data_IF_228696558127
#
_entry.id   IF_228696558127
#
_cell.length_a   1.000
_cell.length_b   1.000
_cell.length_c   1.000
_cell.angle_alpha   90.00
_cell.angle_beta   90.00
_cell.angle_gamma   90.00
#
_symmetry.space_group_name_H-M   'P 1'
#
loop_
_entity.id
_entity.type
_entity.pdbx_description
1 polymer ?
#
# COMPACT_ATOMS: atom_id res chain seq x y z
N UNK A 1 -20.09 38.58 -3.75
CA UNK A 1 -18.63 39.13 -3.82
C UNK A 1 -17.88 37.53 -3.68
N UNK A 2 -17.59 36.75 -5.03
CA UNK A 2 -16.89 35.77 -4.68
C UNK A 2 -15.75 35.57 -5.47
N UNK A 3 -14.41 36.49 -5.41
CA UNK A 3 -13.09 36.01 -6.01
C UNK A 3 -12.04 35.62 -5.33
N UNK A 4 -10.60 34.65 -6.11
CA UNK A 4 -9.91 33.97 -5.49
C UNK A 4 -9.75 32.75 -5.08
N UNK A 5 -10.22 31.86 -5.46
CA UNK A 5 -9.52 30.36 -5.40
C UNK A 5 -8.10 30.45 -6.27
N UNK A 6 -7.01 30.16 -5.93
CA UNK A 6 -5.46 30.15 -5.87
C UNK A 6 -5.82 29.53 -7.28
N UNK A 7 -5.20 29.75 -8.35
CA UNK A 7 -4.84 28.79 -9.83
C UNK A 7 -3.62 28.17 -8.88
N UNK A 8 -3.26 27.28 -9.03
CA UNK A 8 -2.27 26.09 -9.33
C UNK A 8 -2.30 25.49 -10.66
N UNK A 9 -1.96 27.21 -11.45
CA UNK A 9 -2.28 26.77 -13.06
C UNK A 9 -0.79 26.80 -13.52
N UNK A 10 -0.42 25.35 -14.67
CA UNK A 10 0.33 25.45 -15.66
C UNK A 10 1.74 26.43 -15.06
N UNK A 11 2.37 26.40 -13.87
CA UNK A 11 3.60 26.83 -13.47
C UNK A 11 4.18 25.69 -12.87
N UNK A 12 3.69 24.64 -11.94
CA UNK A 12 3.88 23.40 -11.27
C UNK A 12 4.82 22.53 -13.19
N UNK A 13 3.89 22.66 -13.63
CA UNK A 13 4.26 21.41 -15.15
C UNK A 13 5.05 22.37 -15.52
N UNK A 14 5.40 23.64 -15.68
CA UNK A 14 6.09 24.56 -16.39
C UNK A 14 7.21 24.60 -15.92
N UNK A 15 7.61 24.48 -14.77
CA UNK A 15 8.71 24.65 -13.70
C UNK A 15 9.30 22.70 -13.48
N UNK A 16 8.32 21.70 -13.59
CA UNK A 16 8.76 20.24 -13.91
C UNK A 16 9.55 20.62 -14.92
N UNK A 17 8.92 20.70 -16.16
CA UNK A 17 9.50 20.46 -17.55
C UNK A 17 10.94 21.53 -17.71
N UNK A 18 11.03 22.23 -17.36
CA UNK A 18 12.31 23.04 -17.15
C UNK A 18 13.07 22.97 -16.29
N UNK A 19 13.05 21.95 -15.15
CA UNK A 19 14.04 21.21 -14.23
C UNK A 19 14.27 20.09 -15.12
N UNK A 20 13.56 19.19 -15.98
CA UNK A 20 13.76 17.80 -16.37
C UNK A 20 14.46 17.94 -17.84
N UNK A 21 14.25 19.14 -18.09
CA UNK A 21 15.72 19.55 -19.57
C UNK A 21 16.78 20.55 -18.76
N UNK A 22 17.32 21.05 -17.87
CA UNK A 22 18.27 21.12 -17.09
C UNK A 22 19.07 20.15 -16.53
N UNK A 23 18.65 19.30 -15.96
CA UNK A 23 19.31 17.68 -15.87
C UNK A 23 19.89 17.51 -16.60
N UNK A 24 19.14 17.45 -18.02
CA UNK A 24 19.98 16.34 -19.32
C UNK A 24 20.62 17.07 -19.61
N UNK A 25 21.36 18.21 -19.19
CA UNK A 25 22.03 19.01 -20.42
C UNK A 25 23.63 19.28 -19.10
N UNK A 26 23.59 18.67 -18.11
CA UNK A 26 24.70 18.43 -17.21
C UNK A 26 25.49 17.30 -17.50
N UNK A 27 26.41 16.81 -18.62
CA UNK A 27 27.14 15.90 -18.71
C UNK A 27 28.52 15.89 -17.96
N UNK A 28 28.70 15.81 -16.55
CA UNK A 28 30.00 16.26 -16.23
C UNK A 28 31.12 14.69 -16.19
N UNK A 29 31.90 15.70 -16.56
CA UNK A 29 33.23 14.79 -17.42
C UNK A 29 33.57 13.96 -16.03
N UNK A 30 34.12 12.31 -16.77
CA UNK A 30 34.18 11.46 -15.65
C UNK A 30 35.89 11.85 -15.74
N UNK A 31 36.73 11.71 -14.79
CA UNK A 31 37.84 11.33 -14.60
C UNK A 31 38.54 9.92 -14.03
N UNK A 32 39.10 9.02 -14.65
CA UNK A 32 39.72 7.94 -14.90
C UNK A 32 40.66 7.83 -13.88
N UNK A 33 40.50 7.20 -12.49
CA UNK A 33 41.20 7.05 -11.71
C UNK A 33 41.59 5.53 -12.06
N UNK A 34 43.25 5.13 -11.73
CA UNK A 34 43.37 3.66 -12.35
C UNK A 34 43.91 3.27 -10.95
N UNK A 35 42.71 1.97 -10.53
CA UNK A 35 42.47 0.83 -9.67
C UNK A 35 43.48 0.05 -10.01
N UNK A 36 44.55 -0.68 -9.12
CA UNK A 36 45.15 -1.49 -8.58
C UNK A 36 44.23 -3.00 -8.52
N UNK A 37 44.44 -4.35 -9.26
CA UNK A 37 44.02 -5.08 -9.07
C UNK A 37 44.11 -5.89 -8.18
N UNK A 38 43.00 -6.15 -7.39
CA UNK A 38 42.81 -6.96 -6.17
C UNK A 38 42.84 -8.64 -6.76
N UNK A 39 43.42 -9.46 -5.86
CA UNK A 39 42.81 -10.96 -6.19
C UNK A 39 41.80 -11.18 -6.55
N UNK A 40 41.56 -12.37 -8.21
CA UNK A 40 40.06 -12.59 -8.26
C UNK A 40 39.26 -13.50 -7.59
N UNK A 41 38.66 -13.22 -6.24
CA UNK A 41 37.51 -14.25 -6.09
C UNK A 41 36.80 -14.20 -7.26
N UNK A 42 36.49 -16.16 -7.50
CA UNK A 42 35.26 -16.00 -8.08
C UNK A 42 34.23 -15.38 -8.05
N UNK A 43 33.70 -14.70 -8.58
CA UNK A 43 32.33 -13.79 -8.58
C UNK A 43 31.18 -14.82 -8.35
N UNK A 44 30.49 -15.06 -6.96
CA UNK A 44 29.65 -16.05 -7.42
C UNK A 44 28.60 -15.35 -8.12
N UNK A 45 28.05 -16.20 -9.21
CA UNK A 45 26.85 -16.28 -10.40
C UNK A 45 26.18 -15.15 -9.37
N UNK A 46 25.57 -14.32 -10.62
CA UNK A 46 24.39 -13.40 -9.90
C UNK A 46 23.30 -14.23 -9.66
N UNK A 47 22.08 -14.07 -8.60
CA UNK A 47 20.95 -14.70 -8.51
C UNK A 47 20.38 -14.91 -9.28
N UNK A 48 19.56 -15.83 -9.25
CA UNK A 48 18.21 -15.80 -10.46
C UNK A 48 16.63 -16.45 -9.52
N UNK A 49 15.75 -15.53 -10.76
CA UNK A 49 14.34 -15.97 -10.42
C UNK A 49 14.09 -17.37 -10.32
N UNK A 50 13.24 -18.01 -9.71
CA UNK A 50 12.81 -19.44 -10.05
C UNK A 50 11.27 -19.18 -9.81
N UNK A 51 10.58 -19.64 -11.00
CA UNK A 51 8.90 -19.64 -10.24
C UNK A 51 8.63 -20.84 -9.31
N UNK A 52 7.37 -19.62 -8.32
CA UNK A 52 6.81 -20.52 -7.21
C UNK A 52 6.39 -22.03 -7.21
N UNK A 53 6.26 -22.78 -7.97
CA UNK A 53 5.49 -23.69 -8.34
C UNK A 53 6.59 -25.07 -8.31
N UNK A 54 7.95 -24.39 -8.52
CA UNK A 54 9.26 -24.91 -8.59
C UNK A 54 10.01 -25.12 -6.91
N UNK A 55 9.59 -24.42 -5.88
CA UNK A 55 9.90 -24.38 -4.46
C UNK A 55 9.11 -24.50 -3.26
N UNK A 56 8.04 -24.06 -3.86
CA UNK A 56 6.71 -23.97 -3.04
C UNK A 56 6.47 -25.70 -1.64
N UNK A 57 7.10 -26.33 -2.43
CA UNK A 57 7.47 -27.34 -1.05
C UNK A 57 8.40 -27.31 -0.38
N UNK A 58 9.37 -27.03 -0.50
CA UNK A 58 10.51 -26.56 -0.01
C UNK A 58 11.80 -27.51 -0.21
N UNK A 59 11.49 -27.74 -1.44
CA UNK A 59 12.44 -28.98 -1.99
C UNK A 59 13.54 -28.19 -2.14
N UNK A 60 13.93 -26.75 -2.44
CA UNK A 60 14.79 -26.18 -2.77
C UNK A 60 15.08 -25.42 -2.17
N UNK A 61 15.95 -25.50 -1.16
CA UNK A 61 16.90 -24.98 0.22
C UNK A 61 17.51 -23.64 -0.22
N UNK A 62 18.25 -23.36 -1.84
CA UNK A 62 19.26 -22.88 -2.19
C UNK A 62 18.60 -21.68 -2.81
N UNK A 63 16.91 -21.54 -2.70
CA UNK A 63 16.30 -20.48 -2.58
C UNK A 63 16.05 -19.51 -1.58
N UNK A 64 15.95 -18.20 -1.82
CA UNK A 64 14.82 -17.42 -0.97
C UNK A 64 14.15 -16.84 -1.18
N UNK A 65 12.83 -16.89 -0.20
CA UNK A 65 11.55 -16.27 -0.55
C UNK A 65 11.40 -15.28 -0.02
N UNK A 66 10.73 -14.20 -0.64
CA UNK A 66 10.60 -12.62 -0.40
C UNK A 66 9.33 -12.67 -0.97
N UNK A 67 8.50 -11.72 -0.09
CA UNK A 67 7.59 -11.03 0.11
C UNK A 67 6.27 -11.64 0.55
N UNK A 68 6.52 -13.26 0.94
CA UNK A 68 5.55 -13.85 1.28
C UNK A 68 6.08 -14.91 2.45
N UNK A 69 5.79 -15.80 3.28
CA UNK A 69 6.03 -16.71 4.43
C UNK A 69 6.26 -18.05 3.75
N UNK A 70 6.81 -18.61 4.10
CA UNK A 70 7.13 -20.28 3.57
C UNK A 70 7.55 -20.70 5.09
N UNK A 71 6.95 -22.59 5.05
CA UNK A 71 7.19 -22.92 6.28
C UNK A 71 8.68 -23.57 6.59
N UNK A 72 9.20 -23.83 5.12
CA UNK A 72 10.36 -24.52 5.56
C UNK A 72 12.11 -23.18 4.71
N UNK A 73 11.59 -22.62 4.04
CA UNK A 73 12.47 -21.57 3.53
C UNK A 73 13.03 -20.41 4.05
N UNK A 74 14.28 -19.80 3.76
CA UNK A 74 14.83 -18.50 4.10
C UNK A 74 13.63 -17.52 3.68
N UNK A 75 12.76 -16.42 4.52
CA UNK A 75 12.12 -15.51 3.58
C UNK A 75 12.84 -14.24 4.46
N UNK A 76 12.31 -12.91 3.54
CA UNK A 76 12.62 -11.86 3.85
C UNK A 76 11.11 -11.14 3.12
N UNK A 77 10.06 -10.72 4.39
CA UNK A 77 8.89 -10.52 3.90
C UNK A 77 8.66 -9.51 5.30
N UNK A 78 7.55 -8.26 4.80
CA UNK A 78 6.91 -7.58 5.77
C UNK A 78 5.63 -8.54 6.44
N UNK A 79 5.23 -9.64 5.91
CA UNK A 79 4.19 -10.91 6.19
C UNK A 79 4.09 -10.62 7.63
N UNK A 80 3.48 -11.00 8.47
CA UNK A 80 3.39 -11.33 10.16
C UNK A 80 3.40 -12.78 9.89
N UNK A 81 4.42 -13.15 10.77
CA UNK A 81 4.91 -14.23 11.47
C UNK A 81 6.15 -14.75 10.46
N UNK A 82 6.44 -13.64 9.45
CA UNK A 82 7.32 -13.70 8.97
C UNK A 82 9.24 -14.05 10.30
N UNK A 83 10.29 -14.46 9.80
CA UNK A 83 11.64 -14.75 10.11
C UNK A 83 12.87 -14.17 9.25
N UNK A 84 12.35 -13.09 9.33
CA UNK A 84 13.05 -11.90 8.41
C UNK A 84 15.16 -12.09 9.28
N UNK A 85 15.64 -12.07 8.62
CA UNK A 85 16.79 -11.05 9.27
C UNK A 85 16.92 -9.87 9.79
N UNK A 86 18.28 -9.29 10.56
CA UNK A 86 17.89 -7.98 11.01
C UNK A 86 17.49 -6.87 10.04
N UNK A 87 16.36 -5.72 10.00
CA UNK A 87 16.46 -4.92 9.20
C UNK A 87 14.60 -4.35 10.12
N UNK A 88 14.24 -3.26 9.50
CA UNK A 88 13.18 -2.34 9.76
C UNK A 88 12.67 -1.49 8.83
N UNK A 89 11.68 -2.14 7.80
CA UNK A 89 11.37 -1.42 6.62
C UNK A 89 9.91 -2.48 6.71
N UNK A 90 8.73 -1.14 6.53
CA UNK A 90 7.10 -1.27 6.26
C UNK A 90 6.88 -2.53 4.92
N UNK A 91 7.89 -2.81 3.90
CA UNK A 91 8.02 -2.90 2.37
C UNK A 91 8.92 -4.27 2.86
N UNK A 92 8.63 -5.24 2.09
CA UNK A 92 9.41 -6.47 1.71
C UNK A 92 10.48 -5.89 0.99
N UNK A 93 10.75 -5.29 0.04
CA UNK A 93 11.95 -4.66 -0.87
C UNK A 93 12.52 -3.64 0.00
N UNK A 94 12.32 -2.70 1.20
CA UNK A 94 12.99 -2.01 2.05
C UNK A 94 14.15 -3.10 2.96
N UNK A 95 13.13 -4.29 3.20
CA UNK A 95 13.63 -5.15 3.84
C UNK A 95 15.21 -6.05 3.49
N UNK A 96 14.86 -5.88 2.10
CA UNK A 96 15.72 -6.35 0.93
C UNK A 96 17.21 -5.82 0.85
N UNK A 97 16.53 -4.88 0.75
CA UNK A 97 17.33 -3.12 0.92
C UNK A 97 18.19 -3.05 2.19
N UNK A 98 17.48 -3.09 3.30
CA UNK A 98 18.62 -3.12 4.52
C UNK A 98 19.28 -4.50 4.75
N UNK A 99 18.71 -5.55 4.03
CA UNK A 99 19.75 -6.41 4.58
C UNK A 99 21.10 -6.39 3.23
N UNK A 100 21.26 -5.78 2.42
CA UNK A 100 21.99 -5.22 1.40
C UNK A 100 22.92 -4.46 1.90
N UNK A 101 22.51 -3.49 2.49
CA UNK A 101 22.77 -2.09 2.87
C UNK A 101 23.74 -2.60 4.24
N UNK A 102 23.28 -3.79 4.66
CA UNK A 102 23.90 -4.11 6.04
C UNK A 102 25.75 -4.15 6.10
N UNK A 103 25.84 -3.74 7.57
CA UNK A 103 27.81 -3.89 7.36
C UNK A 103 28.46 -4.50 8.95
N UNK A 104 29.09 -4.64 9.16
CA UNK A 104 30.02 -4.95 10.50
C UNK A 104 29.25 -6.58 10.85
N UNK A 105 28.70 -6.57 11.90
CA UNK A 105 27.75 -7.70 12.79
C UNK A 105 26.47 -7.82 12.18
N UNK A 106 25.59 -6.91 11.80
CA UNK A 106 24.66 -7.20 11.10
C UNK A 106 24.53 -7.40 9.39
N UNK A 107 26.04 -7.43 8.90
CA UNK A 107 26.30 -8.15 7.38
C UNK A 107 26.74 -9.37 7.92
N UNK A 108 27.03 -10.05 8.64
CA UNK A 108 27.28 -11.39 9.29
C UNK A 108 26.00 -11.98 9.67
N UNK A 109 25.27 -11.48 10.15
CA UNK A 109 23.81 -11.77 10.58
C UNK A 109 22.32 -11.95 9.43
N UNK A 110 23.09 -11.31 7.80
CA UNK A 110 21.97 -11.31 6.94
C UNK A 110 22.65 -12.63 5.97
N UNK A 111 23.90 -13.03 5.98
CA UNK A 111 24.63 -13.53 5.54
C UNK A 111 23.80 -15.01 4.74
N UNK A 112 23.14 -16.03 5.61
CA UNK A 112 22.57 -16.76 5.26
C UNK A 112 21.09 -16.10 4.16
N UNK A 113 21.26 -15.15 4.52
CA UNK A 113 19.92 -15.00 3.36
C UNK A 113 20.51 -14.71 1.97
N UNK A 114 21.56 -13.39 1.91
CA UNK A 114 21.86 -12.72 0.67
C UNK A 114 22.84 -13.96 0.22
N UNK A 115 23.18 -15.62 0.73
CA UNK A 115 24.32 -16.20 -0.05
C UNK A 115 23.17 -16.98 -0.96
N UNK A 116 21.93 -17.22 -1.02
CA UNK A 116 20.77 -17.87 -1.64
C UNK A 116 21.24 -17.56 -3.25
N UNK A 117 21.23 -18.00 -4.42
CA UNK A 117 21.45 -18.04 -5.61
C UNK A 117 20.49 -18.09 -6.10
N UNK A 118 18.96 -18.21 -5.57
CA UNK A 118 17.61 -18.26 -6.13
C UNK A 118 17.24 -17.42 -5.73
N UNK A 119 15.62 -16.59 -5.89
CA UNK A 119 14.95 -15.78 -5.41
C UNK A 119 13.21 -16.36 -6.15
N UNK A 120 12.34 -16.71 -5.17
CA UNK A 120 10.96 -16.56 -5.69
C UNK A 120 10.06 -15.72 -4.61
N UNK A 121 8.73 -15.61 -4.80
CA UNK A 121 7.09 -14.70 -4.35
C UNK A 121 6.31 -15.99 -4.87
N UNK A 122 5.22 -15.94 -4.25
CA UNK A 122 4.11 -16.80 -4.56
C UNK A 122 3.38 -16.20 -5.18
N UNK A 123 2.73 -14.63 -5.36
CA UNK A 123 2.23 -13.97 -5.93
C UNK A 123 2.97 -12.67 -6.75
N UNK A 124 2.35 -11.63 -7.07
CA UNK A 124 2.35 -10.62 -8.29
C UNK A 124 1.83 -9.14 -7.48
N UNK A 125 2.87 -8.35 -7.03
CA UNK A 125 2.48 -7.26 -6.87
C UNK A 125 3.89 -6.14 -6.93
N UNK A 126 3.80 -5.31 -7.07
CA UNK A 126 4.65 -4.28 -7.16
C UNK A 126 5.78 -4.54 -5.95
N UNK A 127 5.37 -4.74 -4.68
CA UNK A 127 6.98 -4.74 -3.21
C UNK A 127 7.37 -6.06 -3.94
N UNK A 128 6.19 -7.04 -4.48
CA UNK A 128 7.00 -8.35 -4.60
C UNK A 128 8.17 -8.42 -6.00
N UNK A 129 7.89 -7.82 -7.03
CA UNK A 129 8.40 -7.64 -8.55
C UNK A 129 9.73 -6.89 -8.08
N UNK A 130 9.52 -5.92 -7.06
CA UNK A 130 10.74 -4.56 -6.38
C UNK A 130 11.69 -5.34 -5.87
N UNK A 131 11.28 -6.26 -4.38
CA UNK A 131 12.44 -6.87 -3.71
C UNK A 131 13.25 -7.91 -4.68
N UNK A 132 11.94 -9.00 -5.68
CA UNK A 132 13.14 -9.94 -6.05
C UNK A 132 13.82 -8.85 -6.97
N UNK A 133 13.88 -7.87 -7.93
CA UNK A 133 14.64 -7.26 -8.34
C UNK A 133 15.83 -6.57 -7.75
N UNK A 134 15.53 -6.15 -6.56
CA UNK A 134 16.44 -5.54 -5.90
C UNK A 134 17.81 -6.28 -5.53
N UNK A 135 17.37 -7.65 -4.98
CA UNK A 135 18.10 -9.28 -4.54
C UNK A 135 18.74 -9.85 -5.58
N UNK A 136 18.71 -9.41 -7.10
CA UNK A 136 19.18 -9.92 -8.48
C UNK A 136 19.84 -8.84 -8.65
N UNK A 137 19.39 -7.97 -9.07
CA UNK A 137 20.76 -6.32 -9.15
C UNK A 137 20.92 -5.50 -7.89
N UNK A 138 21.45 -6.41 -7.16
CA UNK A 138 22.33 -5.46 -5.91
C UNK A 138 23.02 -4.04 -5.96
N UNK A 139 23.89 -4.05 -6.44
CA UNK A 139 24.62 -2.79 -6.84
C UNK A 139 23.61 -1.69 -6.93
N UNK A 140 22.92 -2.03 -8.14
CA UNK A 140 21.91 -0.62 -8.69
C UNK A 140 20.94 -0.57 -7.91
N UNK A 141 20.38 -1.29 -7.06
CA UNK A 141 19.13 -1.86 -6.37
C UNK A 141 19.53 -0.77 -5.06
N UNK A 142 20.99 -0.63 -4.61
CA UNK A 142 21.63 0.09 -3.73
C UNK A 142 21.67 1.68 -3.91
N UNK A 143 21.48 2.12 -5.22
CA UNK A 143 21.96 3.24 -6.19
C UNK A 143 20.40 3.68 -6.13
N UNK A 144 19.16 3.49 -6.08
CA UNK A 144 18.70 3.51 -6.62
C UNK A 144 17.11 3.23 -4.87
N UNK A 145 17.81 2.95 -4.33
CA UNK A 145 16.82 3.00 -2.98
C UNK A 145 15.99 3.41 -2.19
N UNK A 146 15.98 4.80 -2.40
CA UNK A 146 14.79 5.68 -2.07
C UNK A 146 13.82 5.33 -3.09
N UNK A 147 14.08 5.46 -4.08
CA UNK A 147 12.88 5.45 -5.27
C UNK A 147 12.21 3.65 -4.95
N UNK A 148 13.13 2.89 -5.32
CA UNK A 148 13.01 1.30 -5.02
C UNK A 148 11.66 1.28 -3.77
N UNK A 149 12.07 1.72 -2.37
CA UNK A 149 11.31 2.16 -0.93
C UNK A 149 9.74 2.47 -1.11
N UNK A 150 9.91 3.70 -1.86
CA UNK A 150 8.78 4.34 -2.17
C UNK A 150 7.99 3.77 -3.16
N UNK A 151 8.28 3.93 -4.13
CA UNK A 151 7.44 2.98 -5.22
C UNK A 151 7.38 1.44 -4.42
N UNK A 152 7.65 0.90 -3.92
CA UNK A 152 7.20 -0.47 -3.11
C UNK A 152 5.71 0.03 -2.18
N UNK A 153 6.01 1.13 -1.32
CA UNK A 153 5.23 1.69 -0.07
C UNK A 153 3.84 2.44 -1.15
N UNK A 154 3.89 2.68 -2.42
CA UNK A 154 3.06 3.14 -2.96
C UNK A 154 2.34 1.89 -3.83
N UNK A 155 3.39 1.40 -4.16
CA UNK A 155 1.71 -0.72 -4.15
C UNK A 155 1.28 -0.59 -3.46
N UNK A 156 2.08 -0.87 -2.37
CA UNK A 156 1.58 -2.00 -1.31
C UNK A 156 0.41 -1.15 -0.29
N UNK A 157 0.84 -0.25 0.11
CA UNK A 157 0.28 0.55 1.11
C UNK A 157 -0.47 1.59 0.47
N UNK A 158 -0.71 1.96 -0.30
CA UNK A 158 -0.85 2.86 -0.73
C UNK A 158 -0.71 4.73 -0.62
N UNK A 159 0.36 4.56 -0.29
CA UNK A 159 0.84 6.21 0.50
C UNK A 159 1.97 6.82 -0.63
N UNK A 160 1.41 7.21 -1.45
CA UNK A 160 2.05 7.86 -2.33
C UNK A 160 2.81 9.13 -1.77
N UNK A 161 2.56 9.47 -0.64
CA UNK A 161 3.38 10.81 -0.06
C UNK A 161 3.22 12.01 -0.43
N UNK A 162 1.69 12.20 -1.45
CA UNK A 162 2.08 13.62 -2.20
C UNK A 162 1.64 14.57 -1.36
N UNK A 163 2.48 16.20 -2.13
CA UNK A 163 1.92 17.61 -0.88
C UNK A 163 2.79 17.92 -0.08
N UNK A 164 2.50 18.57 0.90
CA UNK A 164 3.21 18.89 1.51
C UNK A 164 2.40 18.86 3.30
N UNK A 165 1.69 17.96 3.80
CA UNK A 165 1.11 17.39 4.88
C UNK A 165 2.35 16.27 5.72
N UNK A 166 2.15 16.80 6.79
CA UNK A 166 3.29 16.69 8.10
C UNK A 166 3.13 15.01 7.60
N UNK A 167 1.75 13.95 7.76
CA UNK A 167 2.14 12.73 7.67
C UNK A 167 2.85 12.76 6.15
N UNK A 168 2.49 13.33 4.56
CA UNK A 168 3.10 13.24 3.72
C UNK A 168 4.71 13.07 3.72
N UNK A 169 5.15 14.11 4.85
CA UNK A 169 6.63 14.69 4.96
C UNK A 169 7.39 13.27 6.04
N UNK A 170 6.50 12.69 6.70
CA UNK A 170 6.80 11.92 7.19
C UNK A 170 7.59 10.16 6.33
N UNK A 171 5.95 10.28 5.49
CA UNK A 171 6.17 9.12 4.65
C UNK A 171 7.22 9.23 3.91
N UNK A 172 7.58 10.00 3.47
CA UNK A 172 9.02 10.52 2.54
C UNK A 172 9.80 10.03 3.44
N UNK A 173 10.04 11.06 4.65
CA UNK A 173 11.18 10.52 5.32
C UNK A 173 11.51 8.90 5.67
N UNK A 174 10.45 7.98 6.03
CA UNK A 174 10.79 6.78 6.25
C UNK A 174 11.87 5.77 4.71
N UNK A 175 11.20 6.26 4.05
CA UNK A 175 11.90 5.43 2.76
C UNK A 175 13.30 6.44 1.94
N UNK A 176 13.79 7.53 3.09
CA UNK A 176 14.42 8.51 2.77
C UNK A 176 14.84 8.77 1.01
N UNK A 177 13.49 9.55 0.90
CA UNK A 177 12.91 10.25 -0.29
C UNK A 177 12.95 11.89 0.56
N UNK A 178 14.10 12.89 -0.11
CA UNK A 178 13.90 14.02 0.06
C UNK A 178 13.77 14.93 -1.34
N UNK A 179 12.84 14.46 -2.16
CA UNK A 179 12.58 15.44 -3.23
C UNK A 179 10.69 14.82 -3.87
N UNK A 180 10.51 16.14 -4.13
CA UNK A 180 9.07 16.02 -5.36
C UNK A 180 9.45 15.05 -6.12
N UNK A 181 10.72 15.44 -7.07
CA UNK A 181 10.94 15.11 -8.06
C UNK A 181 11.13 13.24 -7.95
N UNK A 182 11.37 12.62 -6.76
CA UNK A 182 11.46 11.13 -6.34
C UNK A 182 10.59 10.77 -6.08
N UNK A 183 9.27 11.14 -5.16
CA UNK A 183 7.65 10.71 -5.03
C UNK A 183 7.25 10.57 -6.70
N UNK A 184 6.88 11.73 -7.06
CA UNK A 184 6.69 11.58 -8.82
C UNK A 184 7.35 10.88 -9.45
N UNK A 185 8.50 10.17 -9.58
CA UNK A 185 8.93 9.09 -10.06
C UNK A 185 8.53 7.76 -9.45
N UNK A 186 8.13 7.41 -8.19
CA UNK A 186 8.18 6.51 -7.71
C UNK A 186 6.18 6.44 -8.04
N UNK A 187 5.78 7.37 -7.93
CA UNK A 187 4.46 7.47 -8.91
C UNK A 187 4.00 6.16 -10.03
N UNK A 188 4.89 7.08 -10.80
CA UNK A 188 5.35 7.00 -12.17
C UNK A 188 5.57 5.30 -12.49
N UNK A 189 6.34 5.07 -12.10
CA UNK A 189 7.30 3.40 -11.77
C UNK A 189 5.67 2.50 -10.95
N UNK A 190 4.64 3.08 -10.35
CA UNK A 190 3.98 2.41 -9.48
C UNK A 190 2.51 2.17 -10.27
N UNK A 191 2.35 3.57 -10.98
CA UNK A 191 1.25 3.39 -12.44
C UNK A 191 1.55 3.04 -13.41
N UNK A 192 3.27 2.30 -13.49
CA UNK A 192 3.81 1.93 -14.86
C UNK A 192 3.46 0.35 -14.80
N UNK A 193 4.32 -0.03 -13.64
CA UNK A 193 3.71 -1.72 -12.79
C UNK A 193 2.24 -2.14 -12.85
N UNK A 194 1.18 -1.15 -12.65
CA UNK A 194 -0.07 -1.65 -12.49
C UNK A 194 -0.78 -1.45 -13.86
N UNK A 195 -0.62 -0.88 -14.97
CA UNK A 195 -1.03 -0.57 -16.05
C UNK A 195 -0.65 -1.43 -17.08
N UNK A 196 0.57 -1.62 -16.94
CA UNK A 196 0.93 -3.05 -17.86
C UNK A 196 0.44 -4.19 -17.31
N UNK A 197 0.45 -4.41 -15.82
CA UNK A 197 0.04 -5.61 -15.39
C UNK A 197 -1.59 -5.93 -16.29
N UNK A 198 -2.04 -5.31 -15.62
CA UNK A 198 -3.76 -4.65 -16.31
C UNK A 198 -4.25 -4.94 -17.30
N UNK A 199 -3.17 -4.63 -18.50
CA UNK A 199 -3.07 -4.55 -20.18
C UNK A 199 -2.67 -5.50 -20.79
N UNK A 200 -1.98 -6.20 -20.18
CA UNK A 200 -0.84 -7.32 -20.74
C UNK A 200 -1.05 -8.40 -19.98
N UNK A 201 -1.45 -8.72 -18.62
CA UNK A 201 -1.57 -9.86 -18.77
C UNK A 201 -2.82 -10.01 -17.89
N UNK A 202 -3.20 -11.53 -17.46
CA UNK A 202 -4.60 -11.46 -16.54
C UNK A 202 -4.58 -10.86 -15.55
N UNK A 203 -5.80 -10.61 -14.66
CA UNK A 203 -6.17 -9.22 -13.91
C UNK A 203 -5.38 -9.81 -12.27
N UNK A 204 -5.16 -9.71 -11.15
CA UNK A 204 -4.95 -10.33 -10.23
C UNK A 204 -5.81 -11.21 -9.71
N UNK A 205 -5.28 -12.27 -9.14
CA UNK A 205 -6.00 -13.72 -8.92
C UNK A 205 -7.00 -14.66 -10.06
N UNK A 206 -6.92 -14.20 -11.15
CA UNK A 206 -7.88 -14.71 -12.47
C UNK A 206 -6.88 -15.89 -12.70
N UNK A 207 -5.67 -15.56 -13.31
CA UNK A 207 -5.33 -17.04 -14.13
C UNK A 207 -3.47 -17.20 -13.01
N UNK A 208 -3.07 -18.07 -12.88
CA UNK A 208 -1.62 -18.45 -12.64
C UNK A 208 -0.58 -17.84 -13.68
N UNK A 209 -0.35 -16.69 -14.02
CA UNK A 209 0.49 -15.66 -15.07
C UNK A 209 1.70 -15.15 -14.37
N UNK A 210 1.68 -15.30 -13.09
CA UNK A 210 2.49 -15.09 -12.18
C UNK A 210 3.93 -14.69 -12.75
N UNK A 211 4.49 -15.91 -13.45
CA UNK A 211 6.09 -16.08 -13.66
C UNK A 211 6.22 -16.10 -15.45
N UNK A 212 5.05 -15.11 -15.88
CA UNK A 212 5.02 -14.38 -16.70
C UNK A 212 5.65 -13.23 -16.57
N UNK A 213 4.99 -12.47 -15.68
CA UNK A 213 4.67 -11.06 -15.15
C UNK A 213 6.18 -11.02 -14.69
N UNK A 214 6.58 -11.92 -13.74
CA UNK A 214 7.89 -11.90 -13.30
C UNK A 214 8.85 -11.27 -14.34
N UNK A 215 8.46 -12.57 -14.97
CA UNK A 215 9.87 -12.34 -16.15
C UNK A 215 10.06 -11.22 -17.33
N UNK A 216 9.04 -10.50 -17.42
CA UNK A 216 8.90 -9.40 -17.89
C UNK A 216 9.10 -8.27 -17.11
N UNK A 217 8.95 -8.30 -15.97
CA UNK A 217 9.25 -6.74 -15.05
C UNK A 217 10.59 -7.06 -14.98
N UNK A 218 10.93 -8.36 -14.55
CA UNK A 218 12.49 -8.28 -14.08
C UNK A 218 13.60 -7.60 -15.31
N UNK A 219 13.14 -8.12 -16.65
CA UNK A 219 14.08 -7.75 -17.56
C UNK A 219 13.73 -5.98 -18.25
N UNK A 220 12.49 -5.75 -17.92
CA UNK A 220 12.55 -3.90 -17.61
C UNK A 220 12.60 -3.20 -17.10
N UNK A 221 12.59 -3.55 -15.72
CA UNK A 221 12.39 -2.39 -14.86
C UNK A 221 14.47 -1.59 -14.45
N UNK A 222 15.08 -1.76 -15.09
CA UNK A 222 16.44 -1.15 -14.62
C UNK A 222 16.03 -0.06 -15.67
N UNK A 223 15.32 -0.14 -16.71
CA UNK A 223 15.22 0.58 -17.74
C UNK A 223 14.22 2.14 -16.93
N UNK A 224 13.41 1.57 -16.34
CA UNK A 224 12.21 2.43 -15.71
C UNK A 224 13.02 3.27 -14.88
N UNK A 225 13.86 2.76 -14.06
CA UNK A 225 14.73 3.45 -12.79
C UNK A 225 15.11 4.82 -13.17
N UNK A 226 15.49 4.90 -14.19
CA UNK A 226 16.30 6.70 -14.60
C UNK A 226 14.94 7.58 -14.80
N UNK A 227 15.26 8.85 -14.80
CA UNK A 227 13.64 9.77 -15.44
C UNK A 227 13.91 9.31 -16.76
N UNK A 228 15.04 9.70 -17.83
CA UNK A 228 14.50 9.10 -18.85
C UNK A 228 13.97 7.89 -19.44
N UNK A 229 14.33 7.01 -18.76
CA UNK A 229 14.24 5.79 -18.99
C UNK A 229 12.44 5.22 -18.62
N UNK A 230 11.88 5.98 -17.53
CA UNK A 230 10.26 6.53 -16.76
C UNK A 230 9.31 7.04 -18.32
N UNK A 231 10.70 8.43 -18.31
CA UNK A 231 9.42 9.31 -19.45
C UNK A 231 9.26 8.66 -20.40
N UNK A 232 10.47 7.65 -21.36
CA UNK A 232 10.12 6.72 -22.57
C UNK A 232 9.32 6.07 -22.47
N UNK A 233 8.64 5.03 -21.00
CA UNK A 233 7.29 4.71 -20.76
C UNK A 233 5.80 5.22 -20.59
N UNK A 234 6.33 6.47 -21.61
CA UNK A 234 5.03 7.63 -20.44
C UNK A 234 3.56 7.06 -21.09
N UNK A 235 3.22 6.43 -22.36
CA UNK A 235 2.24 5.95 -22.93
C UNK A 235 1.63 4.99 -21.74
N UNK A 236 2.73 3.80 -21.10
CA UNK A 236 1.84 2.66 -20.36
C UNK A 236 1.35 3.71 -18.80
N UNK A 237 1.78 4.53 -18.33
CA UNK A 237 1.70 5.34 -17.20
C UNK A 237 0.79 6.59 -16.94
N UNK A 238 0.53 7.49 -17.91
CA UNK A 238 0.41 8.74 -17.92
C UNK A 238 -1.04 9.12 -17.79
N UNK A 239 -1.70 8.25 -18.26
CA UNK A 239 -3.51 8.08 -17.57
C UNK A 239 -3.69 8.07 -16.26
N UNK A 240 -3.19 6.58 -15.73
CA UNK A 240 -3.39 6.49 -13.97
C UNK A 240 -2.61 7.58 -13.20
N UNK A 241 -1.50 7.71 -13.79
CA UNK A 241 -0.54 9.33 -12.84
C UNK A 241 -1.00 10.59 -12.99
N UNK A 242 -1.94 10.53 -14.29
CA UNK A 242 -2.81 11.93 -14.12
C UNK A 242 -4.10 11.91 -13.32
N UNK A 243 -4.90 10.98 -13.12
CA UNK A 243 -5.72 10.43 -12.46
C UNK A 243 -5.54 10.27 -11.04
N UNK A 244 -4.45 9.67 -10.27
CA UNK A 244 -4.26 9.94 -9.11
C UNK A 244 -3.58 11.26 -8.38
N UNK A 245 -2.77 12.28 -9.67
CA UNK A 245 -3.02 13.42 -9.18
C UNK A 245 -3.66 14.17 -9.19
N UNK A 246 -4.53 14.28 -9.81
CA UNK A 246 -5.93 14.84 -9.76
C UNK A 246 -6.86 14.59 -9.33
N UNK A 247 -7.01 13.50 -8.65
CA UNK A 247 -7.69 13.05 -7.37
C UNK A 247 -7.48 13.50 -5.98
N UNK A 248 -5.66 13.64 -5.89
CA UNK A 248 -5.39 14.05 -4.98
C UNK A 248 -5.67 15.69 -4.69
N UNK A 249 -5.45 16.21 -5.46
CA UNK A 249 -5.31 17.56 -5.78
C UNK A 249 -7.01 18.18 -5.45
N UNK A 250 -7.80 17.27 -5.85
CA UNK A 250 -9.38 17.50 -5.41
C UNK A 250 -9.73 17.08 -4.61
N UNK A 251 -8.79 16.47 -3.32
CA UNK A 251 -9.58 16.23 -1.79
C UNK A 251 -8.47 17.63 -1.17
N UNK A 252 -7.13 17.60 -1.75
CA UNK A 252 -6.72 18.61 -1.06
C UNK A 252 -7.51 20.12 -0.94
N UNK A 253 -7.76 20.89 -2.51
CA UNK A 253 -8.56 21.67 -2.63
C UNK A 253 -9.91 22.07 -2.44
N UNK A 254 -10.24 20.46 -1.68
CA UNK A 254 -12.09 20.47 -0.87
C UNK A 254 -11.79 20.85 0.19
N UNK A 255 -11.02 21.49 1.00
CA UNK A 255 -10.89 21.88 2.47
C UNK A 255 -10.99 20.73 3.27
N UNK A 256 -11.26 21.57 4.85
CA UNK A 256 -10.99 20.59 5.69
C UNK A 256 -12.86 19.52 6.01
N UNK A 257 -13.23 19.76 5.16
CA UNK A 257 -14.54 19.34 5.11
C UNK A 257 -14.23 17.76 4.16
N UNK A 258 -13.65 17.79 3.56
CA UNK A 258 -13.17 16.66 3.23
C UNK A 258 -12.62 15.47 3.64
N UNK A 259 -11.76 15.88 4.67
CA UNK A 259 -10.40 15.01 5.70
C UNK A 259 -11.30 15.05 6.89
N UNK A 260 -11.36 14.33 7.59
CA UNK A 260 -11.36 14.34 9.51
C UNK A 260 -11.15 12.78 9.87
N UNK A 261 -9.98 13.22 11.08
CA UNK A 261 -9.02 12.67 11.35
C UNK A 261 -9.46 12.12 12.87
N UNK A 262 -9.71 10.85 13.10
CA UNK A 262 -10.13 10.58 14.07
C UNK A 262 -8.16 9.71 14.80
N UNK A 263 -7.72 10.72 15.06
CA UNK A 263 -6.67 9.79 15.46
C UNK A 263 -6.39 8.63 16.83
N UNK A 264 -7.02 8.50 17.28
CA UNK A 264 -7.14 8.26 18.90
C UNK A 264 -7.93 6.81 18.60
N UNK A 265 -8.57 6.39 16.74
CA UNK A 265 -9.07 5.21 16.33
C UNK A 265 -8.36 4.59 15.47
N UNK A 266 -7.19 5.31 15.28
CA UNK A 266 -6.88 5.34 13.73
C UNK A 266 -7.54 5.32 12.37
N UNK A 267 -8.85 6.33 12.56
CA UNK A 267 -9.59 6.41 11.68
C UNK A 267 -9.17 8.05 10.77
N UNK A 268 -9.25 7.55 9.39
CA UNK A 268 -9.84 8.82 9.13
C UNK A 268 -10.87 8.47 8.24
N UNK A 269 -11.58 10.20 8.18
CA UNK A 269 -12.76 9.97 7.27
C UNK A 269 -13.22 11.22 6.14
N UNK A 270 -13.10 10.75 4.78
CA UNK A 270 -12.61 11.41 3.29
C UNK A 270 -13.91 11.57 2.71
N UNK A 271 -14.29 12.51 2.18
CA UNK A 271 -15.62 12.80 2.28
C UNK A 271 -15.49 13.12 0.28
N UNK A 272 -14.95 12.35 -1.16
CA UNK A 272 -14.47 12.44 -2.13
C UNK A 272 -16.17 13.10 -2.72
N UNK A 273 -16.26 13.87 -3.84
CA UNK A 273 -17.35 13.93 -4.21
C UNK A 273 -17.91 13.24 -5.81
N UNK A 274 -17.14 12.23 -5.82
CA UNK A 274 -17.10 10.91 -6.18
C UNK A 274 -15.73 9.86 -6.07
N UNK A 275 -15.94 8.62 -6.12
CA UNK A 275 -15.06 7.63 -6.28
C UNK A 275 -13.90 8.51 -6.87
N UNK A 276 -12.87 7.88 -5.72
CA UNK A 276 -11.34 8.19 -6.97
C UNK A 276 -10.27 6.86 -6.20
N UNK A 277 -9.29 7.26 -7.15
CA UNK A 277 -8.07 5.99 -6.89
C UNK A 277 -7.71 5.63 -5.92
N UNK A 278 -7.56 4.71 -5.87
CA UNK A 278 -6.44 4.65 -4.14
C UNK A 278 -5.21 5.07 -3.67
N UNK A 279 -4.55 5.40 -4.78
CA UNK A 279 -2.57 5.72 -4.53
C UNK A 279 -3.48 7.57 -3.94
N UNK A 280 -4.61 8.37 -4.84
CA UNK A 280 -4.91 9.84 -4.29
C UNK A 280 -5.47 9.37 -2.80
N UNK A 281 -6.31 8.47 -2.67
CA UNK A 281 -7.35 8.31 -1.18
C UNK A 281 -6.29 8.07 -0.30
N UNK A 282 -5.51 7.05 -0.74
CA UNK A 282 -5.24 6.55 0.61
C UNK A 282 -3.61 7.48 1.17
N UNK A 283 -3.22 8.35 -0.14
CA UNK A 283 -1.76 9.56 0.12
C UNK A 283 -2.84 10.27 1.16
N UNK A 284 -3.96 11.02 1.03
CA UNK A 284 -4.80 11.46 2.44
C UNK A 284 -5.18 10.81 3.05
N UNK A 285 -4.76 9.56 3.47
CA UNK A 285 -5.20 8.55 4.96
C UNK A 285 -3.33 8.13 5.51
N UNK A 286 -2.66 8.68 5.18
CA UNK A 286 -0.89 8.39 5.30
C UNK A 286 -1.11 8.61 7.13
N UNK A 287 -1.11 7.56 7.86
CA UNK A 287 -1.21 7.69 9.18
C UNK A 287 -2.05 7.05 10.05
N UNK A 288 -3.34 6.92 9.13
CA UNK A 288 -4.26 6.12 9.34
C UNK A 288 -4.41 4.67 9.38
N UNK A 289 -5.23 4.15 10.17
CA UNK A 289 -5.27 2.01 9.90
C UNK A 289 -7.15 1.76 8.84
N UNK A 290 -7.38 2.93 9.19
CA UNK A 290 -8.97 2.59 8.96
C UNK A 290 -10.05 4.15 8.38
N UNK A 291 -10.26 3.52 6.94
CA UNK A 291 -10.54 4.47 5.77
C UNK A 291 -12.20 4.17 6.09
N UNK A 292 -12.67 5.55 6.46
CA UNK A 292 -14.12 5.56 6.16
C UNK A 292 -14.84 6.43 4.83
N UNK A 293 -14.74 6.26 3.66
CA UNK A 293 -15.37 6.98 2.97
C UNK A 293 -16.73 7.09 2.62
N UNK A 294 -17.11 8.52 2.80
CA UNK A 294 -18.53 8.78 2.39
C UNK A 294 -18.61 9.91 1.22
N UNK A 295 -19.30 8.84 0.46
CA UNK A 295 -19.85 9.11 -1.05
C UNK A 295 -21.35 10.42 -1.11
N UNK A 296 -21.22 10.91 -1.83
CA UNK A 296 -22.80 11.48 -2.40
C UNK A 296 -23.70 10.95 -2.20
N UNK A 297 -24.87 11.10 -1.79
CA UNK A 297 -26.12 10.26 -1.81
C UNK A 297 -26.40 9.15 -0.96
N UNK A 298 -25.77 9.09 0.77
CA UNK A 298 -25.49 8.70 1.49
C UNK A 298 -24.87 6.79 1.31
N UNK A 299 -23.33 7.05 0.01
CA UNK A 299 -22.77 5.79 0.10
C UNK A 299 -21.25 5.99 0.68
N UNK A 300 -21.37 4.69 1.52
CA UNK A 300 -20.26 4.73 2.40
C UNK A 300 -19.62 3.53 1.98
N UNK A 301 -18.05 3.17 2.60
CA UNK A 301 -17.27 2.11 2.54
C UNK A 301 -16.53 2.55 3.64
N UNK A 302 -15.99 1.37 4.57
CA UNK A 302 -15.36 1.30 5.46
C UNK A 302 -14.20 0.18 5.14
N UNK A 303 -12.72 0.73 5.33
CA UNK A 303 -12.25 -0.26 4.79
C UNK A 303 -10.58 -0.24 6.07
N UNK A 304 -10.59 -1.47 6.58
CA UNK A 304 -9.51 -1.81 7.57
C UNK A 304 -8.33 -1.86 6.19
N UNK A 305 -7.68 -0.67 6.66
CA UNK A 305 -6.18 -1.25 5.10
C UNK A 305 -5.06 -2.12 5.43
N UNK A 306 -4.75 -1.93 4.35
CA UNK A 306 -3.17 -3.42 4.51
C UNK A 306 -2.04 -2.90 5.69
N UNK A 307 -1.90 -2.12 6.11
CA UNK A 307 -1.36 -1.71 6.92
C UNK A 307 -1.50 -2.44 8.11
N UNK A 308 -2.47 -3.10 8.58
CA UNK A 308 -2.96 -3.75 9.53
C UNK A 308 -2.88 -5.29 9.19
N UNK A 309 -2.86 -5.36 8.21
CA UNK A 309 -2.06 -6.83 7.50
C UNK A 309 -1.22 -7.25 7.63
N UNK A 310 -0.07 -6.45 7.63
CA UNK A 310 1.79 -6.16 7.48
C UNK A 310 2.52 -5.77 8.87
N UNK A 311 3.20 -6.18 8.92
CA UNK A 311 4.07 -5.28 10.23
C UNK A 311 4.97 -3.96 9.43
N UNK A 312 4.32 -3.56 9.93
CA UNK A 312 4.97 -2.02 9.78
C UNK A 312 5.63 -1.37 11.04
N UNK A 313 7.06 -1.04 10.43
CA UNK A 313 8.19 -0.38 11.46
C UNK A 313 8.35 0.91 11.77
N UNK A 314 7.52 1.71 10.77
CA UNK A 314 7.87 3.14 10.74
C UNK A 314 6.73 4.02 11.71
N UNK A 315 5.92 3.72 12.04
CA UNK A 315 4.46 3.77 12.96
C UNK A 315 3.95 2.80 13.77
N UNK A 316 3.72 3.47 14.64
CA UNK A 316 2.40 2.58 15.36
C UNK A 316 1.37 2.16 14.73
N UNK A 317 0.86 1.02 14.81
CA UNK A 317 -0.66 0.65 14.11
C UNK A 317 -1.65 -0.28 15.24
N UNK A 318 -3.14 0.89 15.19
CA UNK A 318 -4.12 0.60 15.59
C UNK A 318 -4.40 -1.21 15.24
N UNK A 319 -5.23 -1.74 16.74
CA UNK A 319 -5.40 -3.44 16.29
C UNK A 319 -6.53 -3.51 15.17
N UNK A 320 -6.90 -4.09 14.12
CA UNK A 320 -7.62 -4.84 13.40
C UNK A 320 -8.84 -5.46 14.14
N UNK A 321 -9.98 -4.61 13.73
CA UNK A 321 -11.21 -5.06 14.17
C UNK A 321 -11.73 -5.97 13.39
N UNK A 322 -12.72 -7.41 13.39
CA UNK A 322 -13.52 -8.23 12.70
C UNK A 322 -14.88 -6.62 12.77
N UNK A 323 -15.32 -6.63 11.54
CA UNK A 323 -16.42 -5.65 11.29
C UNK A 323 -17.72 -6.19 10.98
N UNK A 324 -17.82 -7.71 10.95
CA UNK A 324 -19.16 -8.27 10.47
C UNK A 324 -20.00 -7.95 11.49
N UNK A 325 -19.92 -7.39 13.21
CA UNK A 325 -20.61 -7.52 14.03
C UNK A 325 -21.51 -5.77 13.28
N UNK A 326 -20.52 -5.13 13.24
CA UNK A 326 -21.32 -3.88 12.78
C UNK A 326 -21.87 -3.71 11.64
N UNK A 327 -21.54 -4.63 9.83
CA UNK A 327 -22.15 -5.18 9.12
C UNK A 327 -23.70 -5.46 9.89
N UNK A 328 -23.84 -6.72 10.52
CA UNK A 328 -25.07 -7.23 11.57
C UNK A 328 -25.66 -5.85 11.73
N UNK A 329 -25.03 -5.15 12.83
CA UNK A 329 -26.15 -3.92 13.02
C UNK A 329 -26.56 -3.07 12.62
N UNK A 330 -25.93 -2.84 11.37
CA UNK A 330 -26.36 -2.24 10.48
C UNK A 330 -27.29 -2.51 9.34
N UNK A 331 -27.25 -3.54 9.77
CA UNK A 331 -28.51 -4.33 8.56
C UNK A 331 -29.76 -4.33 9.70
N UNK A 332 -29.85 -4.12 10.74
CA UNK A 332 -31.17 -3.95 11.66
C UNK A 332 -31.59 -2.42 11.80
N UNK A 333 -29.94 -1.48 11.56
CA UNK A 333 -30.79 0.00 11.92
C UNK A 333 -30.91 0.61 10.91
N UNK A 334 -30.45 0.00 9.78
CA UNK A 334 -30.67 0.87 8.67
C UNK A 334 -31.80 0.32 7.75
N UNK A 335 -32.84 0.60 7.88
CA UNK A 335 -34.08 0.45 7.53
C UNK A 335 -34.60 1.44 6.06
N UNK A 336 -33.85 2.52 6.22
CA UNK A 336 -33.77 3.35 4.76
C UNK A 336 -32.90 3.06 3.14
N UNK A 337 -32.13 1.53 3.85
CA UNK A 337 -31.33 1.47 2.93
C UNK A 337 -31.86 1.20 1.51
N UNK A 338 -31.21 0.99 0.33
CA UNK A 338 -31.68 0.75 -0.75
C UNK A 338 -32.29 -1.10 -0.98
N UNK A 339 -33.59 -0.88 -1.35
CA UNK A 339 -33.87 -2.56 -1.55
C UNK A 339 -33.49 -3.59 -1.94
N UNK A 340 -33.21 -4.74 -1.83
CA UNK A 340 -32.24 -5.75 -1.71
C UNK A 340 -30.99 -5.80 -1.48
N UNK A 341 -29.96 -4.55 -0.89
CA UNK A 341 -28.69 -4.50 -0.45
C UNK A 341 -28.90 -4.79 0.76
N UNK A 342 -27.74 -5.14 1.27
CA UNK A 342 -27.14 -5.58 2.72
C UNK A 342 -26.50 -5.15 2.82
N UNK A 343 -25.56 -4.69 3.87
CA UNK A 343 -23.93 -4.38 4.82
C UNK A 343 -23.88 -5.69 5.37
N UNK A 344 -22.35 -5.63 4.39
CA UNK A 344 -21.76 -6.58 4.04
C UNK A 344 -20.23 -6.71 5.03
N UNK A 345 -19.60 -7.31 5.62
CA UNK A 345 -17.59 -7.15 5.75
C UNK A 345 -17.29 -8.55 5.10
N UNK A 346 -16.02 -8.17 4.57
CA UNK A 346 -15.12 -9.37 4.77
C UNK A 346 -14.21 -9.74 5.94
N UNK A 347 -13.70 -10.99 6.08
CA UNK A 347 -13.46 -11.37 7.56
C UNK A 347 -12.16 -10.52 7.45
N UNK A 348 -11.85 -10.52 8.56
CA UNK A 348 -10.61 -9.91 9.24
C UNK A 348 -8.79 -10.28 8.94
N UNK A 349 -9.44 -11.42 8.39
CA UNK A 349 -7.99 -12.30 8.17
C UNK A 349 -7.84 -11.90 6.59
N UNK A 350 -9.14 -11.06 5.77
CA UNK A 350 -8.37 -10.67 4.63
C UNK A 350 -7.06 -9.51 4.56
N UNK A 351 -6.57 -9.29 2.98
CA UNK A 351 -5.76 -8.07 3.47
C UNK A 351 -6.50 -7.06 3.21
N UNK A 352 -7.66 -6.87 3.02
CA UNK A 352 -7.91 -5.05 3.38
C UNK A 352 -9.57 -5.29 3.28
N UNK A 353 -9.84 -5.84 4.52
CA UNK A 353 -11.54 -5.82 5.14
C UNK A 353 -12.07 -4.35 4.59
N UNK A 354 -13.47 -4.84 3.66
CA UNK A 354 -14.34 -4.47 3.37
C UNK A 354 -15.63 -4.19 3.39
N UNK A 355 -16.01 -3.32 4.81
CA UNK A 355 -17.22 -3.07 5.44
C UNK A 355 -17.91 -2.04 3.95
N UNK A 356 -19.53 -2.58 3.75
CA UNK A 356 -20.33 -1.73 2.63
C UNK A 356 -21.46 -2.60 2.18
N UNK A 357 -22.35 -1.67 1.47
CA UNK A 357 -24.10 -2.41 0.47
C UNK A 357 -23.44 -3.35 -0.34
N UNK A 358 -23.60 -4.05 0.13
CA UNK A 358 -23.99 -5.32 -1.77
C UNK A 358 -25.71 -5.32 -1.74
N UNK A 359 -25.51 -5.74 -3.15
CA UNK A 359 -26.59 -6.10 -4.06
C UNK A 359 -27.28 -7.56 -3.90
N UNK A 360 -28.19 -8.43 -3.29
CA UNK A 360 -28.28 -9.41 -3.46
C UNK A 360 -27.52 -10.86 -3.27
N UNK A 361 -26.55 -10.38 -2.67
CA UNK A 361 -25.50 -11.55 -2.55
C UNK A 361 -24.47 -11.70 -3.59
N UNK A 362 -24.52 -10.46 -4.10
CA UNK A 362 -23.25 -10.59 -5.31
C UNK A 362 -22.34 -9.77 -4.57
N UNK A 363 -21.33 -10.84 -4.15
CA UNK A 363 -19.96 -11.03 -3.87
C UNK A 363 -19.38 -10.08 -4.94
N UNK A 364 -18.71 -8.79 -4.40
CA UNK A 364 -17.32 -8.27 -5.56
C UNK A 364 -16.40 -9.20 -5.31
N UNK A 365 -16.42 -9.58 -7.04
CA UNK A 365 -14.99 -10.50 -7.51
C UNK A 365 -13.56 -9.94 -7.24
N UNK A 366 -12.77 -11.00 -6.42
CA UNK A 366 -11.94 -10.25 -5.57
C UNK A 366 -10.50 -9.15 -6.36
N UNK A 367 -10.59 -9.45 -8.34
CA UNK A 367 -10.43 -8.34 -8.83
C UNK A 367 -11.01 -6.56 -8.49
N UNK A 368 -12.41 -7.07 -8.26
CA UNK A 368 -12.89 -5.33 -7.70
C UNK A 368 -12.59 -5.15 -6.19
N UNK A 369 -12.77 -6.14 -5.40
CA UNK A 369 -12.15 -5.64 -3.97
C UNK A 369 -11.10 -5.54 -3.60
N UNK A 370 -9.42 -5.65 -4.64
CA UNK A 370 -8.40 -4.94 -4.59
C UNK A 370 -8.19 -3.82 -6.16
N UNK A 371 -9.09 -3.99 -6.86
CA UNK A 371 -9.02 -2.96 -7.42
C UNK A 371 -9.93 -1.16 -7.12
N UNK A 372 -9.47 -0.88 -7.90
CA UNK A 372 -9.69 0.97 -7.42
C UNK A 372 -11.22 1.01 -7.13
N UNK A 373 -11.71 1.93 -5.85
CA UNK A 373 -12.83 2.26 -5.73
C UNK A 373 -13.74 2.89 -6.57
N UNK A 374 -13.18 3.32 -7.82
CA UNK A 374 -13.77 3.76 -8.71
C UNK A 374 -14.46 2.81 -10.24
N UNK A 375 -13.74 1.40 -9.63
CA UNK A 375 -14.65 0.53 -10.83
C UNK A 375 -15.38 -0.81 -9.68
N UNK A 376 -16.20 -0.33 -8.35
CA UNK A 376 -17.00 -0.29 -7.54
C UNK A 376 -18.21 0.14 -7.83
N UNK A 377 -19.33 -1.03 -7.67
CA UNK A 377 -21.07 -0.39 -7.32
C UNK A 377 -20.61 0.16 -5.92
N UNK A 378 -21.58 1.16 -5.81
CA UNK A 378 -22.04 1.94 -4.81
C UNK A 378 -23.18 2.07 -4.24
N UNK A 379 -24.06 1.53 -3.51
CA UNK A 379 -25.20 1.66 -3.20
C UNK A 379 -25.94 2.26 -1.89
N UNK A 380 -26.90 2.66 -1.80
CA UNK A 380 -27.56 4.29 -0.96
C UNK A 380 -28.06 3.66 0.41
N UNK A 381 -27.23 3.97 1.22
CA UNK A 381 -28.10 3.84 3.06
C UNK A 381 -28.82 5.05 3.39
N UNK A 382 -30.18 4.53 3.86
CA UNK A 382 -30.91 5.39 5.03
C UNK A 382 -30.23 6.42 6.02
N UNK A 383 -29.11 5.89 6.18
CA UNK A 383 -28.34 6.93 7.25
C UNK A 383 -27.69 7.89 7.05
N UNK A 384 -28.18 9.35 7.15
CA UNK A 384 -27.32 10.17 6.50
C UNK A 384 -26.09 10.47 7.19
N UNK A 385 -25.01 10.81 6.53
CA UNK A 385 -23.44 10.95 6.83
C UNK A 385 -23.04 11.13 8.22
N UNK A 386 -23.50 11.93 8.91
CA UNK A 386 -23.01 12.09 10.59
C UNK A 386 -23.39 11.03 11.73
N UNK A 387 -24.65 10.13 10.72
CA UNK A 387 -25.08 9.51 12.09
C UNK A 387 -23.75 8.10 11.35
N UNK A 388 -23.96 7.90 10.31
CA UNK A 388 -22.92 6.74 9.60
C UNK A 388 -21.80 6.97 10.24
N UNK A 389 -21.09 8.24 10.47
CA UNK A 389 -19.97 8.54 11.13
C UNK A 389 -19.79 8.11 12.38
N UNK A 390 -20.75 8.85 13.17
CA UNK A 390 -21.27 8.53 14.69
C UNK A 390 -21.55 6.92 14.73
N UNK A 391 -21.80 6.34 14.12
CA UNK A 391 -21.87 4.75 14.47
C UNK A 391 -20.32 3.82 14.47
N UNK A 392 -19.70 3.96 13.21
CA UNK A 392 -18.59 3.51 13.22
C UNK A 392 -17.51 4.36 13.81
N UNK A 393 -17.21 5.78 14.76
CA UNK A 393 -16.60 6.03 15.51
C UNK A 393 -16.68 5.11 17.04
N UNK A 394 -18.09 4.73 17.05
CA UNK A 394 -18.39 4.16 18.65
C UNK A 394 -18.27 3.12 18.11
N UNK A 395 -18.36 2.23 17.18
CA UNK A 395 -17.64 0.51 16.89
C UNK A 395 -16.13 0.23 17.33
N UNK A 396 -15.09 1.41 16.84
CA UNK A 396 -14.24 1.96 16.92
C UNK A 396 -14.04 2.01 18.37
N UNK A 397 -14.33 3.07 18.73
CA UNK A 397 -14.27 3.35 20.32
C UNK A 397 -14.02 2.47 21.42
N UNK A 398 -14.98 1.54 21.33
CA UNK A 398 -15.72 0.09 22.26
C UNK A 398 -15.07 -0.62 21.71
N UNK A 399 -14.30 -1.19 20.50
CA UNK A 399 -13.51 -2.11 20.35
C UNK A 399 -12.33 -2.25 20.93
N UNK A 400 -12.01 -0.68 20.45
CA UNK A 400 -10.30 -0.28 20.98
C UNK A 400 -9.83 -0.17 21.95
N UNK A 401 -11.18 -0.25 22.77
CA UNK A 401 -11.27 0.27 24.00
C UNK A 401 -10.02 -0.78 25.41
N UNK A 402 -9.17 0.20 25.84
CA UNK A 402 -7.83 -0.19 26.26
C UNK A 402 -6.73 -1.31 25.76
N UNK A 403 -6.62 -0.97 24.17
CA UNK A 403 -5.76 -1.00 23.51
C UNK A 403 -4.81 0.15 23.00
N UNK A 404 -3.40 0.03 22.60
CA UNK A 404 -2.71 0.67 22.13
C UNK A 404 -1.93 0.48 20.34
N UNK A 405 -1.78 1.41 20.09
CA UNK A 405 -0.75 1.75 18.20
C UNK A 405 0.20 0.59 18.64
N UNK A 406 0.59 -0.13 18.25
CA UNK A 406 2.02 -1.18 18.47
C UNK A 406 2.99 -0.83 17.08
N UNK A 407 4.30 -0.26 17.39
CA UNK A 407 5.24 -0.76 16.12
C UNK A 407 5.31 -1.91 15.76
N UNK A 408 5.66 -2.53 14.37
CA UNK A 408 5.39 -4.15 14.29
C UNK A 408 4.17 -4.76 13.95
N UNK A 409 3.20 -3.65 14.33
CA UNK A 409 1.76 -4.36 14.61
C UNK A 409 1.23 -5.36 15.27
N UNK A 410 -0.14 -5.77 15.56
CA UNK A 410 -0.53 -6.59 16.51
C UNK A 410 -0.57 -8.09 15.11
N UNK A 411 0.18 -9.09 16.21
CA UNK A 411 -0.01 -10.91 15.95
C UNK A 411 -1.16 -11.24 15.37
N UNK A 412 -1.61 -11.79 14.51
CA UNK A 412 -2.47 -12.90 14.20
C UNK A 412 -3.41 -13.75 15.50
N UNK A 413 -2.64 -13.85 16.57
CA UNK A 413 -3.10 -14.43 17.57
C UNK A 413 -3.63 -13.71 18.31
N UNK A 414 -2.85 -12.77 18.95
CA UNK A 414 -3.48 -11.44 20.11
C UNK A 414 -4.60 -10.65 18.82
N UNK A 415 -4.83 -10.60 17.46
CA UNK A 415 -6.31 -10.21 17.18
C UNK A 415 -7.13 -10.78 17.22
N UNK A 416 -7.29 -12.15 17.07
CA UNK A 416 -7.79 -13.15 17.29
C UNK A 416 -8.37 -13.22 18.71
N UNK A 417 -7.55 -12.75 19.85
CA UNK A 417 -7.90 -13.20 21.32
C UNK A 417 -8.59 -11.50 21.56
N UNK A 418 -8.11 -10.16 21.30
CA UNK A 418 -8.61 -9.17 21.04
C UNK A 418 -10.23 -9.33 21.05
N UNK A 419 -10.66 -9.49 19.60
CA UNK A 419 -11.81 -9.75 18.77
C UNK A 419 -12.89 -10.82 19.44
N UNK A 420 -11.71 -12.01 19.97
CA UNK A 420 -12.92 -12.62 20.88
C UNK A 420 -13.63 -11.74 21.95
N UNK A 421 -12.68 -11.61 22.41
CA UNK A 421 -12.74 -10.73 23.94
C UNK A 421 -13.97 -9.33 23.85
N UNK A 422 -14.17 -9.48 23.05
CA UNK A 422 -15.38 -7.56 22.53
C UNK A 422 -16.59 -8.59 22.76
N UNK A 423 -17.66 -8.29 23.47
CA UNK A 423 -18.82 -8.26 24.03
C UNK A 423 -19.71 -7.18 23.04
N UNK A 424 -19.63 -7.52 21.61
CA UNK A 424 -20.30 -6.57 20.41
C UNK A 424 -21.72 -6.38 20.90
N UNK A 425 -22.43 -7.59 21.74
CA UNK A 425 -23.97 -7.54 21.96
C UNK A 425 -24.19 -6.34 23.04
N UNK A 426 -23.08 -6.08 24.05
CA UNK A 426 -23.55 -4.75 24.91
C UNK A 426 -23.05 -3.34 23.86
N UNK A 427 -22.31 -3.25 22.99
CA UNK A 427 -22.32 -1.94 22.35
C UNK A 427 -23.60 -1.94 21.72
N UNK A 428 -24.38 -3.19 20.48
CA UNK A 428 -25.00 -2.85 19.64
C UNK A 428 -26.59 -2.29 20.83
N UNK A 429 -26.64 -2.89 22.20
CA UNK A 429 -27.79 -3.09 22.67
C UNK A 429 -27.57 -1.40 23.63
N UNK A 430 -26.46 -0.74 24.15
CA UNK A 430 -25.99 0.25 25.10
C UNK A 430 -25.77 1.09 24.49
N UNK A 431 -25.10 1.19 23.51
CA UNK A 431 -24.31 2.48 22.93
C UNK A 431 -25.27 2.79 21.40
N UNK A 432 -25.13 1.79 20.68
CA UNK A 432 -25.71 1.84 19.17
C UNK A 432 -27.03 2.91 19.39
N UNK A 433 -28.26 2.50 19.98
CA UNK A 433 -29.26 3.17 20.08
C UNK A 433 -29.13 4.66 20.43
N UNK A 434 -28.52 5.07 21.43
CA UNK A 434 -28.07 6.39 21.89
C UNK A 434 -27.51 7.58 20.47
N UNK A 435 -26.48 6.97 19.96
CA UNK A 435 -25.88 7.56 18.75
C UNK A 435 -27.04 7.40 17.64
N UNK A 436 -28.15 6.61 17.16
CA UNK A 436 -29.13 6.70 16.42
C UNK A 436 -30.60 7.96 16.74
N UNK A 437 -30.22 8.19 17.63
CA UNK A 437 -31.13 8.70 18.52
C UNK A 437 -30.67 9.98 18.34
N UNK A 438 -29.30 10.54 18.88
CA UNK A 438 -28.63 11.95 19.45
C UNK A 438 -28.15 12.69 17.92
N UNK A 439 -27.93 11.76 16.70
CA UNK A 439 -27.34 12.17 15.49
C UNK A 439 -28.20 12.65 14.29
#
# INVERSE_FOLDING_TARGET
MLAAAGTFSGQVWGRYKRRQQAVANSGGSQQRIKATAAPQQQQAAAPRYVSWEQVKDGSDPGTLVVDCTHASLLTISHHKGQRNPPGSSDCSTGLVLDALAATGSEAQAVTPWLAKPRISVNHFDADAVLSMWAFIHRDVALQHSALLRHTARIGDLREAGLGGSAEALLARQWDGVSSEATVLHALQLSCWINTVERTRFTPPYIDKDADAKHRFFLDNLAAALTPQGILGLREEWEEEFKEVVAGWQLLESSGPTSLQRHDRLGLVVVRPPRPLHYYCLFSCAIGADVVLTALPGNRYEVESRYTQFVSIHSRPVYARLDMLPLASALNRADVGREQGVEWVSNSMVDTGPLLRLDRGGEKLPKAQRYGHPTQRPHYASGLPPAVFEAVVCSFYTYGLRGTSAKVGGWSWEELQDLNGSIDWSKWEQQELPTILETS
#
